data_IF_639777956531
#
_entry.id   IF_639777956531
#
_cell.length_a   1.000
_cell.length_b   1.000
_cell.length_c   1.000
_cell.angle_alpha   90.00
_cell.angle_beta   90.00
_cell.angle_gamma   90.00
#
_symmetry.space_group_name_H-M   'P 1'
#
loop_
_entity.id
_entity.type
_entity.pdbx_description
1 polymer ?
#
# COMPACT_ATOMS: atom_id res chain seq x y z
N UNK A 1 21.21 60.73 58.78
CA UNK A 1 22.36 60.33 57.93
C UNK A 1 22.41 58.61 58.38
N UNK A 2 23.00 58.02 57.26
CA UNK A 2 22.76 56.42 56.98
C UNK A 2 21.64 55.96 56.44
N UNK A 3 21.88 55.54 55.14
CA UNK A 3 21.65 54.89 54.73
C UNK A 3 21.62 53.22 54.52
N UNK A 4 21.14 52.44 54.81
CA UNK A 4 21.29 51.23 54.51
C UNK A 4 20.09 50.71 52.80
N UNK A 5 20.91 50.10 52.31
CA UNK A 5 20.75 49.36 50.66
C UNK A 5 20.12 48.52 50.89
N UNK A 6 19.10 48.28 50.39
CA UNK A 6 18.34 46.87 49.58
C UNK A 6 19.46 45.86 48.65
N UNK A 7 19.79 44.79 49.26
CA UNK A 7 20.71 44.25 47.98
C UNK A 7 19.59 43.32 47.45
N UNK A 8 19.43 43.36 46.10
CA UNK A 8 18.92 42.32 45.74
C UNK A 8 20.01 41.01 45.11
N UNK A 9 19.67 40.12 45.63
CA UNK A 9 20.17 39.08 45.30
C UNK A 9 19.77 38.50 44.38
N UNK A 10 19.97 38.78 43.15
CA UNK A 10 19.72 38.01 42.00
C UNK A 10 20.43 36.53 41.63
N UNK A 11 19.60 35.87 42.17
CA UNK A 11 20.51 34.43 41.35
C UNK A 11 19.53 34.02 40.04
N UNK A 12 20.71 34.32 39.35
CA UNK A 12 20.35 33.36 38.32
C UNK A 12 20.43 32.31 38.01
N UNK A 13 19.22 32.05 38.18
CA UNK A 13 18.46 30.46 37.97
C UNK A 13 19.34 30.15 36.49
N UNK A 14 19.90 28.92 36.55
CA UNK A 14 20.70 28.51 35.53
C UNK A 14 19.23 27.63 35.04
N UNK A 15 18.83 28.40 34.08
CA UNK A 15 17.87 27.71 33.19
C UNK A 15 19.19 26.76 31.99
N UNK A 16 18.74 25.18 32.69
CA UNK A 16 19.77 24.03 31.74
C UNK A 16 18.94 24.72 30.37
N UNK A 17 19.71 24.39 29.15
CA UNK A 17 19.27 24.62 27.77
C UNK A 17 17.88 23.76 27.17
N UNK A 18 16.88 24.41 26.96
CA UNK A 18 15.79 22.98 26.82
C UNK A 18 16.32 23.03 25.73
N UNK A 19 16.26 21.25 25.98
CA UNK A 19 16.11 20.11 24.55
C UNK A 19 15.16 21.06 23.28
N UNK A 20 15.17 21.63 22.98
CA UNK A 20 14.49 22.67 21.57
C UNK A 20 14.55 21.12 20.54
N UNK A 21 15.54 20.82 20.54
CA UNK A 21 15.67 18.80 19.95
C UNK A 21 14.26 17.91 19.90
N UNK A 22 14.10 17.95 21.03
CA UNK A 22 12.96 17.20 21.93
C UNK A 22 11.65 17.17 22.11
N UNK A 23 11.58 18.49 21.42
CA UNK A 23 10.08 19.28 21.25
C UNK A 23 9.16 19.48 19.86
N UNK A 24 10.08 19.05 18.73
CA UNK A 24 9.82 19.39 17.26
C UNK A 24 8.60 17.69 17.39
N UNK A 25 7.92 17.63 16.67
CA UNK A 25 6.86 16.26 16.22
C UNK A 25 7.89 15.41 15.44
N UNK A 26 6.78 13.82 15.65
CA UNK A 26 7.87 12.68 15.15
C UNK A 26 9.24 12.64 16.12
N UNK A 27 10.25 11.34 15.84
CA UNK A 27 11.43 10.82 16.40
C UNK A 27 12.29 11.12 15.43
N UNK A 28 13.12 11.13 16.44
CA UNK A 28 14.91 10.73 15.18
C UNK A 28 14.44 9.42 14.55
N UNK A 29 15.85 9.23 13.81
CA UNK A 29 15.79 7.84 13.40
C UNK A 29 16.94 7.16 14.21
N UNK A 30 16.36 5.70 14.79
CA UNK A 30 17.91 4.48 15.30
C UNK A 30 19.06 4.75 14.28
N UNK A 31 19.90 4.56 14.62
CA UNK A 31 21.18 3.91 14.08
C UNK A 31 21.22 2.45 14.20
N UNK A 32 21.21 1.12 13.28
CA UNK A 32 21.03 0.01 13.28
C UNK A 32 22.37 -1.28 12.95
N UNK A 33 23.61 -0.03 12.03
CA UNK A 33 24.75 -0.17 11.70
C UNK A 33 25.77 1.22 11.54
N UNK A 34 26.59 0.83 11.13
CA UNK A 34 27.76 1.67 10.67
C UNK A 34 27.48 2.03 9.34
N UNK A 35 26.17 3.45 10.09
CA UNK A 35 25.71 4.53 8.61
C UNK A 35 24.60 4.21 8.29
N UNK A 36 23.84 2.92 8.90
CA UNK A 36 22.64 2.39 8.74
C UNK A 36 21.67 2.97 9.59
N UNK A 37 20.63 3.79 8.91
CA UNK A 37 19.36 4.29 9.89
C UNK A 37 17.99 3.80 9.55
N UNK A 38 17.34 3.54 10.28
CA UNK A 38 15.67 3.26 10.41
C UNK A 38 14.98 3.95 11.29
N UNK A 39 13.52 3.97 10.76
CA UNK A 39 12.50 4.63 11.89
C UNK A 39 12.35 4.00 12.93
N UNK A 40 11.96 4.17 13.46
CA UNK A 40 11.32 3.33 15.01
C UNK A 40 10.03 3.03 14.07
N UNK A 41 9.73 1.59 14.82
CA UNK A 41 8.29 0.96 14.68
C UNK A 41 7.37 1.97 14.92
N UNK A 42 6.08 1.76 14.15
CA UNK A 42 5.25 3.02 14.38
C UNK A 42 5.50 4.22 13.74
N UNK A 43 6.82 4.54 13.25
CA UNK A 43 7.16 5.72 12.75
C UNK A 43 7.73 5.73 11.59
N UNK A 44 6.99 5.19 10.50
CA UNK A 44 6.92 4.74 9.12
C UNK A 44 7.25 6.02 7.95
N UNK A 45 6.35 6.95 8.48
CA UNK A 45 7.23 7.79 7.54
C UNK A 45 7.99 9.36 7.80
N UNK A 46 9.45 8.73 7.00
CA UNK A 46 10.40 8.74 7.17
C UNK A 46 10.72 10.28 6.10
N UNK A 47 11.10 11.16 6.83
CA UNK A 47 11.19 12.27 6.30
C UNK A 47 12.40 13.04 5.92
N UNK A 48 12.42 13.31 5.13
CA UNK A 48 13.97 13.70 4.19
C UNK A 48 14.18 15.05 3.36
N UNK A 49 14.83 16.06 3.52
CA UNK A 49 14.65 17.45 2.87
C UNK A 49 13.31 18.10 2.85
N UNK A 50 12.63 17.90 3.98
CA UNK A 50 10.95 18.53 3.85
C UNK A 50 9.93 17.57 3.16
N UNK A 51 10.46 16.56 2.95
CA UNK A 51 9.66 15.63 1.74
C UNK A 51 9.25 14.10 2.63
N UNK A 52 8.12 14.01 2.77
CA UNK A 52 7.74 12.47 3.78
C UNK A 52 7.73 11.48 2.35
N UNK A 53 8.05 10.18 2.58
CA UNK A 53 7.47 9.28 1.19
C UNK A 53 6.62 8.15 1.74
N UNK A 54 6.01 7.91 0.99
CA UNK A 54 4.78 6.63 1.00
C UNK A 54 5.57 5.71 1.46
N UNK A 55 5.29 4.63 2.18
CA UNK A 55 5.82 3.39 2.59
C UNK A 55 6.14 2.33 1.30
N UNK A 56 5.24 2.79 0.48
CA UNK A 56 5.40 1.82 -0.93
C UNK A 56 5.41 2.80 -1.63
N UNK A 57 6.57 3.68 -1.71
CA UNK A 57 7.00 4.79 -2.71
C UNK A 57 8.60 3.95 -3.02
N UNK A 58 9.13 3.57 -4.71
CA UNK A 58 10.25 3.08 -4.99
C UNK A 58 11.16 4.49 -4.79
N UNK A 59 10.91 5.92 -4.83
CA UNK A 59 11.60 6.75 -4.91
C UNK A 59 11.89 6.86 -3.17
N UNK A 60 11.65 6.06 -1.93
CA UNK A 60 12.00 5.98 -1.03
C UNK A 60 13.47 6.09 -0.49
N UNK A 61 14.15 7.02 -0.33
CA UNK A 61 15.61 6.81 0.26
C UNK A 61 16.03 5.56 1.24
N UNK A 62 17.18 4.52 0.64
CA UNK A 62 17.69 3.35 0.98
C UNK A 62 18.12 4.09 2.51
N UNK A 63 18.68 2.70 3.36
CA UNK A 63 18.94 3.31 4.48
C UNK A 63 20.23 3.81 4.92
N UNK A 64 21.04 3.81 4.31
CA UNK A 64 22.30 4.62 4.20
C UNK A 64 21.86 6.01 4.14
N UNK A 65 20.81 6.60 3.76
CA UNK A 65 20.84 8.21 4.10
C UNK A 65 19.82 8.60 5.21
N UNK A 66 20.10 8.80 6.02
CA UNK A 66 19.91 9.34 7.43
C UNK A 66 18.27 10.65 7.21
N UNK A 67 17.44 9.47 7.51
CA UNK A 67 16.20 10.78 7.97
C UNK A 67 16.41 11.74 8.62
N UNK A 68 15.49 13.06 8.59
CA UNK A 68 15.99 14.20 9.27
C UNK A 68 15.02 13.94 10.19
N UNK A 69 13.61 13.30 10.37
CA UNK A 69 12.61 12.76 11.17
C UNK A 69 12.22 11.66 10.88
N UNK A 70 11.12 10.96 11.82
CA UNK A 70 10.46 9.65 11.36
C UNK A 70 9.06 10.12 12.17
N UNK A 71 7.88 9.59 11.29
CA UNK A 71 6.75 10.49 11.50
C UNK A 71 5.71 9.54 11.90
N UNK A 72 4.63 9.20 12.96
CA UNK A 72 4.23 8.65 13.39
C UNK A 72 2.74 8.70 12.63
N UNK A 73 2.06 9.28 11.65
CA UNK A 73 1.25 9.66 10.46
C UNK A 73 1.53 10.63 9.46
N UNK A 74 1.04 10.74 8.28
CA UNK A 74 1.36 11.69 7.62
C UNK A 74 0.90 12.88 8.05
N UNK A 75 -0.42 13.02 8.76
CA UNK A 75 -0.60 14.33 9.71
C UNK A 75 0.21 15.02 10.58
N UNK A 76 1.31 14.51 11.51
CA UNK A 76 2.28 14.89 12.30
C UNK A 76 3.26 15.24 11.25
N UNK A 77 3.09 14.59 10.19
CA UNK A 77 4.67 15.16 9.30
C UNK A 77 3.97 16.33 8.48
N UNK A 78 2.76 16.83 8.03
CA UNK A 78 2.42 17.96 7.44
C UNK A 78 2.12 19.22 8.52
N UNK A 79 1.86 18.81 9.53
CA UNK A 79 2.33 19.94 11.28
C UNK A 79 3.82 19.94 11.14
N UNK A 80 4.54 19.34 11.20
CA UNK A 80 6.23 19.10 11.35
C UNK A 80 6.65 20.19 10.08
N UNK A 81 5.74 20.68 8.65
CA UNK A 81 6.16 21.21 7.49
C UNK A 81 6.85 20.19 6.68
N UNK A 82 6.59 18.83 6.96
CA UNK A 82 6.66 17.75 5.49
C UNK A 82 5.82 17.65 4.66
N UNK A 83 6.01 17.74 3.36
CA UNK A 83 4.71 17.02 2.30
C UNK A 83 5.07 15.75 1.52
N UNK A 84 3.59 15.43 1.65
CA UNK A 84 3.89 13.68 1.16
C UNK A 84 4.47 13.95 -0.40
N UNK A 85 5.38 12.99 -0.84
CA UNK A 85 5.90 13.11 -2.32
C UNK A 85 4.50 13.11 -3.35
N UNK A 86 4.84 13.89 -4.37
CA UNK A 86 3.55 13.24 -5.32
C UNK A 86 3.92 11.99 -6.27
N UNK A 87 2.78 11.16 -6.09
CA UNK A 87 3.24 9.95 -7.04
C UNK A 87 3.80 9.98 -8.46
N UNK A 88 5.00 9.40 -9.18
CA UNK A 88 5.25 9.17 -10.19
C UNK A 88 4.18 9.37 -11.12
N UNK A 89 4.66 9.88 -12.29
CA UNK A 89 3.83 10.12 -14.00
C UNK A 89 3.21 8.97 -14.06
N UNK A 90 1.25 9.43 -13.88
CA UNK A 90 0.29 8.37 -14.39
C UNK A 90 -0.07 7.11 -13.33
N UNK A 91 0.84 7.49 -12.14
CA UNK A 91 0.39 7.65 -10.85
C UNK A 91 -0.80 7.84 -10.29
N UNK A 92 -1.03 7.61 -8.85
CA UNK A 92 -2.58 7.93 -8.24
C UNK A 92 -2.40 7.79 -6.84
N UNK A 93 -2.69 8.29 -6.20
CA UNK A 93 -2.65 8.28 -4.56
C UNK A 93 -3.83 8.02 -4.18
N UNK A 94 -4.06 6.55 -3.37
CA UNK A 94 -5.14 6.35 -2.74
C UNK A 94 -5.15 6.43 -1.61
N UNK A 95 -5.78 6.91 -0.53
CA UNK A 95 -5.32 7.53 0.90
C UNK A 95 -3.49 7.58 1.11
N UNK A 96 -3.32 6.53 1.60
CA UNK A 96 -1.85 6.67 1.66
C UNK A 96 -0.64 5.67 0.71
N UNK A 97 -1.55 4.90 -0.43
CA UNK A 97 -0.77 4.13 -0.39
C UNK A 97 -0.61 4.52 -2.43
N UNK A 98 0.32 4.49 -2.74
CA UNK A 98 0.43 4.88 -4.30
C UNK A 98 0.36 3.86 -5.36
N UNK A 99 -0.55 3.84 -6.26
CA UNK A 99 -0.38 3.20 -7.35
C UNK A 99 0.07 4.18 -8.57
N UNK A 100 0.93 3.47 -9.15
CA UNK A 100 2.40 3.20 -10.08
C UNK A 100 2.31 2.68 -11.27
N UNK A 101 2.50 3.32 -12.52
CA UNK A 101 2.05 2.28 -13.57
C UNK A 101 3.16 1.26 -13.74
N UNK A 102 2.56 -0.09 -14.39
CA UNK A 102 3.50 -1.35 -14.30
C UNK A 102 4.66 -1.38 -14.81
N UNK A 103 5.39 -1.86 -14.02
CA UNK A 103 6.89 -2.24 -14.90
C UNK A 103 6.65 -3.17 -16.22
N UNK A 104 7.01 -3.24 -16.98
CA UNK A 104 7.03 -3.39 -18.75
C UNK A 104 6.46 -5.00 -18.93
N UNK A 105 7.22 -5.72 -17.70
CA UNK A 105 7.39 -7.55 -17.22
C UNK A 105 5.66 -8.22 -16.99
N UNK A 106 5.05 -6.70 -15.99
CA UNK A 106 3.69 -7.28 -16.13
C UNK A 106 2.49 -7.22 -17.58
N UNK A 107 2.68 -6.36 -18.41
CA UNK A 107 2.22 -6.23 -19.41
C UNK A 107 2.66 -7.41 -20.37
N UNK A 108 3.63 -7.75 -20.56
CA UNK A 108 4.09 -9.05 -21.20
C UNK A 108 3.46 -10.32 -20.50
N UNK A 109 3.58 -10.41 -19.03
CA UNK A 109 2.85 -11.64 -18.20
C UNK A 109 1.18 -11.54 -19.16
N UNK A 110 0.35 -10.26 -18.99
CA UNK A 110 -0.94 -10.38 -19.48
C UNK A 110 -1.14 -11.00 -20.61
N UNK A 111 -0.40 -10.15 -21.66
CA UNK A 111 -0.73 -10.63 -23.21
C UNK A 111 -0.17 -12.37 -23.93
N UNK A 112 0.78 -13.35 -22.61
CA UNK A 112 1.37 -14.77 -22.72
C UNK A 112 -0.08 -14.91 -22.19
N UNK A 113 -0.47 -14.24 -20.47
CA UNK A 113 -1.94 -15.00 -20.39
C UNK A 113 -3.05 -14.92 -21.10
N UNK A 114 -3.48 -14.03 -22.40
CA UNK A 114 -4.33 -14.31 -23.33
C UNK A 114 -4.12 -14.81 -24.12
N UNK A 115 -3.05 -15.51 -24.57
CA UNK A 115 -2.74 -16.28 -25.70
C UNK A 115 -3.05 -17.28 -25.03
N UNK A 116 -2.48 -17.65 -23.53
CA UNK A 116 -2.78 -19.11 -23.05
C UNK A 116 -4.11 -19.32 -23.16
N UNK A 117 -5.04 -18.47 -22.62
CA UNK A 117 -6.11 -18.85 -22.00
C UNK A 117 -7.10 -18.34 -23.33
N UNK A 118 -7.04 -18.04 -24.92
CA UNK A 118 -8.05 -18.11 -25.97
C UNK A 118 -8.41 -16.91 -25.58
N UNK A 119 -8.59 -16.10 -24.93
CA UNK A 119 -9.34 -14.88 -24.15
C UNK A 119 -8.94 -13.28 -24.29
N UNK A 120 -9.81 -12.73 -24.15
CA UNK A 120 -8.87 -11.35 -24.27
C UNK A 120 -8.79 -11.53 -22.38
N UNK A 121 -7.94 -10.73 -21.83
CA UNK A 121 -7.43 -10.45 -20.58
C UNK A 121 -7.49 -9.08 -20.02
N UNK A 122 -7.89 -8.61 -19.42
CA UNK A 122 -7.52 -7.30 -18.75
C UNK A 122 -6.17 -6.78 -18.20
N UNK A 123 -5.39 -5.99 -18.61
CA UNK A 123 -4.10 -5.46 -17.68
C UNK A 123 -4.05 -4.67 -16.52
N UNK A 124 -3.56 -4.43 -15.60
CA UNK A 124 -3.47 -2.97 -14.83
C UNK A 124 -2.98 -2.25 -15.52
N UNK A 125 -3.14 -1.04 -15.71
CA UNK A 125 -2.14 -0.02 -15.78
C UNK A 125 -1.73 0.80 -14.93
N UNK A 126 -2.15 0.43 -13.59
CA UNK A 126 -1.66 0.69 -12.10
C UNK A 126 -1.57 -0.62 -11.43
N UNK A 127 -0.18 -0.51 -10.52
CA UNK A 127 -0.05 -1.41 -9.29
C UNK A 127 0.28 -0.96 -8.62
N UNK A 128 0.34 -1.50 -7.25
CA UNK A 128 0.97 -1.10 -5.81
C UNK A 128 2.67 -0.46 -6.18
N UNK A 129 2.48 0.45 -5.88
CA UNK A 129 4.08 1.16 -5.41
C UNK A 129 5.71 0.26 -5.01
N UNK A 130 6.64 0.52 -5.41
CA UNK A 130 7.25 -0.60 -4.78
C UNK A 130 6.37 -2.05 -4.65
N UNK A 131 5.85 -2.53 -5.85
CA UNK A 131 5.56 -4.06 -5.22
C UNK A 131 7.25 -4.97 -6.02
N UNK A 132 6.85 -5.81 -4.81
CA UNK A 132 8.72 -6.37 -4.91
C UNK A 132 8.10 -7.41 -5.59
N UNK A 133 6.75 -8.27 -5.96
CA UNK A 133 5.82 -9.62 -6.36
C UNK A 133 5.31 -9.12 -7.91
N UNK A 134 5.95 -10.06 -9.23
CA UNK A 134 5.09 -10.84 -9.19
C UNK A 134 5.25 -12.21 -9.06
N UNK A 135 6.15 -12.64 -7.90
CA UNK A 135 7.13 -13.39 -7.68
C UNK A 135 7.18 -14.63 -7.90
N UNK A 136 5.98 -15.42 -8.02
CA UNK A 136 5.62 -16.68 -7.95
C UNK A 136 4.83 -17.34 -9.47
N UNK A 137 4.38 -16.34 -10.03
CA UNK A 137 4.19 -16.82 -11.84
C UNK A 137 4.46 -18.41 -12.07
N UNK A 138 5.46 -18.59 -11.38
CA UNK A 138 6.09 -20.21 -11.90
C UNK A 138 6.48 -20.22 -13.25
N UNK A 139 6.35 -21.25 -13.72
CA UNK A 139 6.44 -21.74 -14.77
C UNK A 139 5.32 -22.10 -15.17
N UNK A 140 3.87 -21.52 -15.19
CA UNK A 140 2.99 -21.64 -15.31
C UNK A 140 2.63 -19.82 -16.34
N UNK A 141 3.62 -18.96 -15.99
CA UNK A 141 3.78 -17.36 -16.27
C UNK A 141 2.26 -16.63 -15.72
N UNK A 142 1.82 -17.24 -14.01
CA UNK A 142 0.55 -16.30 -13.85
C UNK A 142 -1.00 -17.17 -14.35
N UNK A 143 -0.74 -18.01 -15.51
CA UNK A 143 -2.02 -18.94 -15.68
C UNK A 143 -1.77 -20.15 -15.08
N UNK A 144 -2.72 -20.29 -13.93
CA UNK A 144 -3.14 -21.54 -13.21
C UNK A 144 -4.88 -21.92 -13.16
N UNK A 145 -4.38 -23.60 -13.73
CA UNK A 145 -6.12 -23.71 -13.99
C UNK A 145 -6.94 -23.31 -15.20
N UNK A 146 -6.39 -22.45 -16.17
CA UNK A 146 -7.11 -22.05 -17.13
C UNK A 146 -7.47 -20.41 -16.34
N UNK A 147 -7.09 -19.88 -15.51
CA UNK A 147 -7.31 -18.69 -14.92
C UNK A 147 -5.90 -17.83 -14.70
N UNK A 148 -6.06 -16.31 -14.88
CA UNK A 148 -5.19 -15.33 -14.42
C UNK A 148 -4.64 -15.43 -13.06
N UNK A 149 -4.02 -15.17 -12.29
CA UNK A 149 -3.79 -15.00 -10.92
C UNK A 149 -2.69 -13.95 -10.89
N UNK A 150 -2.90 -12.62 -11.21
CA UNK A 150 -1.61 -11.94 -10.74
C UNK A 150 -1.57 -11.25 -9.05
N UNK A 151 -0.44 -11.46 -8.51
CA UNK A 151 -0.18 -11.05 -7.23
C UNK A 151 0.72 -9.96 -6.89
N UNK A 152 0.13 -8.64 -6.06
CA UNK A 152 1.32 -7.92 -6.02
C UNK A 152 1.68 -7.66 -4.34
N UNK A 153 2.73 -7.64 -3.55
CA UNK A 153 2.51 -7.35 -2.45
C UNK A 153 3.20 -5.59 -1.74
N UNK A 154 2.92 -4.87 -1.16
CA UNK A 154 3.03 -3.96 -0.81
C UNK A 154 3.30 -3.40 0.66
N UNK A 155 3.92 -2.69 1.38
CA UNK A 155 4.04 -1.84 2.34
C UNK A 155 2.86 -0.80 2.20
N UNK A 156 2.38 -1.09 3.72
CA UNK A 156 1.14 0.13 4.13
C UNK A 156 1.82 1.61 5.25
N UNK A 157 1.14 2.39 5.32
CA UNK A 157 1.88 3.20 6.30
C UNK A 157 1.73 2.37 7.97
N UNK A 158 1.85 3.56 9.12
CA UNK A 158 2.05 3.05 10.60
C UNK A 158 0.27 2.67 10.96
N UNK A 159 -0.14 1.99 10.97
CA UNK A 159 -1.14 1.78 11.69
C UNK A 159 -2.43 0.89 10.26
N UNK A 160 -1.68 1.04 9.33
CA UNK A 160 -2.42 0.60 8.04
C UNK A 160 -2.97 -1.32 8.53
N UNK A 161 -4.55 -0.86 7.50
CA UNK A 161 -4.69 -2.85 8.50
C UNK A 161 -4.71 -3.68 6.88
N UNK A 162 -4.46 -4.09 7.10
CA UNK A 162 -3.90 -5.08 5.33
C UNK A 162 -3.85 -6.61 6.64
N UNK A 163 -2.52 -7.42 5.85
CA UNK A 163 -2.04 -8.67 6.29
C UNK A 163 -2.23 -8.94 8.10
N UNK A 164 -2.56 -9.45 8.76
CA UNK A 164 -2.49 -9.65 10.18
C UNK A 164 -0.83 -9.34 10.52
N UNK A 165 -0.83 -8.72 11.48
CA UNK A 165 0.33 -7.88 11.99
C UNK A 165 1.65 -7.77 11.78
N UNK A 166 1.20 -7.73 10.13
CA UNK A 166 2.43 -6.62 9.11
C UNK A 166 1.68 -5.68 8.72
N UNK A 167 2.74 -4.27 8.82
CA UNK A 167 1.96 -2.85 7.79
C UNK A 167 2.39 -2.89 6.34
N UNK A 168 1.01 -4.48 5.71
CA UNK A 168 1.38 -4.38 4.31
C UNK A 168 0.18 -5.00 4.01
N UNK A 169 0.18 -4.94 2.86
CA UNK A 169 -0.75 -5.67 1.77
C UNK A 169 -0.58 -7.05 1.08
N UNK A 170 -1.38 -7.91 0.03
CA UNK A 170 -1.26 -8.48 -0.46
C UNK A 170 -2.44 -7.87 -1.73
N UNK A 171 -2.21 -7.49 -3.15
CA UNK A 171 -3.18 -7.52 -3.82
C UNK A 171 -3.62 -9.06 -5.33
N UNK A 172 -4.22 -9.36 -5.12
CA UNK A 172 -4.70 -10.34 -6.53
C UNK A 172 -5.31 -9.29 -7.51
N UNK A 173 -5.00 -9.92 -8.46
CA UNK A 173 -5.59 -9.85 -10.06
C UNK A 173 -6.59 -11.00 -10.21
N UNK A 174 -7.94 -11.75 -10.18
CA UNK A 174 -7.68 -13.00 -10.76
C UNK A 174 -8.82 -12.78 -11.71
N UNK A 175 -8.51 -13.38 -12.82
CA UNK A 175 -9.43 -13.56 -13.85
C UNK A 175 -9.39 -15.16 -14.37
N UNK A 176 -11.08 -15.31 -14.75
CA UNK A 176 -11.51 -16.60 -15.04
C UNK A 176 -12.41 -16.16 -16.08
N UNK A 177 -12.85 -17.59 -16.93
CA UNK A 177 -14.51 -17.74 -17.33
C UNK A 177 -15.29 -17.81 -16.52
N UNK A 178 -16.47 -17.02 -16.68
CA UNK A 178 -17.29 -17.25 -15.90
C UNK A 178 -17.89 -18.37 -15.56
N UNK A 179 -18.26 -18.68 -14.23
CA UNK A 179 -18.36 -20.49 -13.99
C UNK A 179 -17.24 -20.98 -13.46
N UNK A 180 -16.25 -20.91 -14.00
CA UNK A 180 -15.18 -21.40 -13.57
C UNK A 180 -14.66 -21.46 -12.14
N UNK A 181 -15.07 -20.73 -11.43
CA UNK A 181 -14.59 -20.46 -10.01
C UNK A 181 -15.17 -21.05 -9.10
N UNK A 182 -16.13 -22.29 -9.71
CA UNK A 182 -16.80 -23.12 -8.53
C UNK A 182 -15.69 -24.34 -8.46
N UNK A 183 -15.15 -24.48 -9.44
CA UNK A 183 -14.37 -25.54 -9.60
C UNK A 183 -12.64 -25.43 -9.77
N UNK A 184 -12.73 -23.86 -8.43
CA UNK A 184 -10.98 -23.49 -8.73
C UNK A 184 -11.25 -22.49 -7.49
N UNK A 185 -10.58 -23.14 -6.02
CA UNK A 185 -11.33 -22.37 -5.06
C UNK A 185 -10.60 -20.70 -4.92
N UNK A 186 -9.49 -20.64 -5.61
CA UNK A 186 -8.65 -19.33 -5.48
C UNK A 186 -9.04 -18.71 -5.77
N UNK A 187 -10.59 -18.56 -6.96
CA UNK A 187 -10.77 -17.47 -7.56
C UNK A 187 -12.03 -17.06 -7.25
N UNK A 188 -12.04 -17.79 -5.80
CA UNK A 188 -12.93 -17.52 -4.79
C UNK A 188 -12.48 -17.65 -3.56
N UNK A 189 -13.71 -17.56 -2.24
CA UNK A 189 -13.30 -18.30 -1.16
C UNK A 189 -14.49 -18.60 -0.29
N UNK A 190 -14.03 -19.83 0.47
CA UNK A 190 -14.95 -21.05 0.86
C UNK A 190 -15.70 -19.98 2.31
N UNK A 191 -16.32 -20.03 2.38
CA UNK A 191 -17.43 -19.47 3.20
C UNK A 191 -17.67 -17.63 2.94
N UNK A 192 -17.07 -17.65 1.73
CA UNK A 192 -17.21 -15.97 1.10
C UNK A 192 -18.27 -15.31 1.35
N UNK A 193 -18.98 -14.17 2.19
CA UNK A 193 -20.12 -13.45 2.35
C UNK A 193 -20.20 -11.98 1.67
N UNK A 194 -21.45 -11.85 0.96
CA UNK A 194 -21.80 -10.80 0.90
C UNK A 194 -21.58 -9.44 1.60
N UNK A 195 -20.69 -8.72 1.09
CA UNK A 195 -20.74 -7.55 2.20
C UNK A 195 -20.88 -5.89 1.70
N UNK A 196 -21.14 -6.53 0.57
CA UNK A 196 -21.84 -5.25 -0.08
C UNK A 196 -22.14 -5.08 -1.73
N UNK A 197 -22.51 -3.95 -2.46
CA UNK A 197 -22.66 -3.85 -3.66
C UNK A 197 -21.30 -2.32 -4.47
N UNK A 198 -21.25 -2.89 -5.52
CA UNK A 198 -20.11 -1.69 -6.16
C UNK A 198 -20.45 -1.86 -7.67
N UNK A 199 -19.71 -0.89 -8.00
CA UNK A 199 -19.50 -0.25 -9.60
C UNK A 199 -18.31 -0.38 -10.17
N UNK A 200 -17.68 -1.03 -11.22
CA UNK A 200 -16.38 -0.73 -11.61
C UNK A 200 -16.66 -0.39 -13.15
N UNK A 201 -16.38 0.36 -13.66
CA UNK A 201 -16.44 1.22 -15.07
C UNK A 201 -18.08 1.21 -15.56
N UNK A 202 -18.94 1.03 -14.35
CA UNK A 202 -20.85 1.21 -15.20
C UNK A 202 -20.74 -0.18 -15.01
N UNK A 203 -19.97 -0.88 -14.82
CA UNK A 203 -20.45 -2.90 -14.80
C UNK A 203 -20.78 -2.76 -13.27
N UNK A 204 -21.82 -3.27 -12.87
CA UNK A 204 -22.13 -3.86 -11.90
C UNK A 204 -21.31 -5.16 -11.10
N UNK A 205 -20.95 -4.70 -9.81
CA UNK A 205 -19.72 -5.84 -8.91
C UNK A 205 -20.56 -5.47 -7.76
N UNK A 206 -19.76 -6.54 -6.93
CA UNK A 206 -20.05 -6.84 -5.63
C UNK A 206 -18.77 -7.40 -4.94
N UNK A 207 -18.63 -6.77 -3.40
CA UNK A 207 -17.91 -6.74 -2.26
C UNK A 207 -18.65 -8.24 -1.52
N UNK A 208 -16.93 -9.29 -1.64
CA UNK A 208 -16.97 -10.60 -0.82
C UNK A 208 -16.07 -10.12 0.33
N UNK A 209 -16.55 -10.63 1.53
CA UNK A 209 -15.77 -10.76 2.57
C UNK A 209 -15.59 -12.22 2.95
N UNK A 210 -14.15 -12.48 2.63
CA UNK A 210 -13.08 -13.91 2.86
C UNK A 210 -13.12 -14.13 4.57
N UNK A 211 -13.54 -15.28 5.16
CA UNK A 211 -13.44 -15.23 6.26
C UNK A 211 -12.03 -15.85 6.75
N UNK A 212 -11.27 -15.57 7.90
CA UNK A 212 -10.34 -16.68 8.22
C UNK A 212 -9.97 -17.98 7.93
N UNK A 213 -9.32 -18.58 7.24
CA UNK A 213 -9.07 -19.94 6.88
C UNK A 213 -9.57 -20.20 5.46
N UNK A 214 -9.68 -18.85 4.86
CA UNK A 214 -10.54 -19.63 3.53
C UNK A 214 -9.24 -19.47 2.04
N UNK A 215 -8.53 -20.57 1.91
CA UNK A 215 -7.57 -20.65 1.13
C UNK A 215 -6.86 -19.51 0.30
N UNK A 216 -6.71 -19.04 -0.57
CA UNK A 216 -5.86 -17.99 -1.30
C UNK A 216 -6.00 -16.84 -0.65
N UNK A 217 -7.43 -16.10 -0.75
CA UNK A 217 -7.99 -15.26 -0.22
C UNK A 217 -8.57 -15.20 1.00
N UNK A 218 -7.86 -15.90 2.06
CA UNK A 218 -8.48 -15.82 3.83
C UNK A 218 -7.94 -14.69 4.12
N UNK A 219 -9.13 -14.31 4.76
CA UNK A 219 -9.14 -12.96 5.34
C UNK A 219 -9.40 -11.50 4.33
N UNK A 220 -9.27 -11.78 2.91
CA UNK A 220 -9.21 -10.85 2.36
C UNK A 220 -10.76 -10.15 1.91
N UNK A 221 -11.24 -9.46 1.32
CA UNK A 221 -12.23 -8.49 1.31
C UNK A 221 -12.08 -8.34 -0.86
N UNK A 222 -12.83 -8.78 -1.40
CA UNK A 222 -12.58 -9.65 -2.89
C UNK A 222 -13.97 -8.22 -3.37
N UNK A 223 -13.56 -7.29 -4.34
CA UNK A 223 -14.54 -6.99 -5.67
C UNK A 223 -14.45 -7.85 -6.58
N UNK A 224 -15.92 -7.90 -7.22
CA UNK A 224 -16.46 -9.29 -8.58
C UNK A 224 -16.69 -8.32 -8.98
N UNK A 225 -16.63 -8.74 -10.36
CA UNK A 225 -17.96 -8.39 -11.31
C UNK A 225 -17.28 -9.33 -12.63
N UNK A 226 -18.19 -9.24 -13.68
CA UNK A 226 -17.76 -9.83 -15.29
C UNK A 226 -18.24 -9.04 -16.13
N UNK A 227 -17.53 -8.95 -16.99
CA UNK A 227 -17.48 -8.30 -18.35
C UNK A 227 -17.28 -9.33 -19.57
N UNK A 228 -18.44 -9.58 -19.84
CA UNK A 228 -18.78 -10.72 -21.04
C UNK A 228 -18.59 -12.26 -20.60
N UNK A 229 -18.26 -13.13 -21.11
CA UNK A 229 -17.93 -13.88 -20.16
C UNK A 229 -16.64 -14.03 -19.38
N UNK A 230 -16.02 -12.99 -19.07
CA UNK A 230 -15.04 -13.08 -17.62
C UNK A 230 -15.33 -12.74 -16.48
N UNK A 231 -15.09 -13.55 -15.44
CA UNK A 231 -15.04 -13.08 -14.10
C UNK A 231 -13.76 -12.56 -13.61
N UNK A 232 -13.71 -11.16 -13.27
CA UNK A 232 -12.42 -11.02 -12.31
C UNK A 232 -12.62 -10.47 -10.97
N UNK A 233 -11.94 -10.56 -10.46
CA UNK A 233 -11.63 -10.05 -9.01
C UNK A 233 -10.48 -9.53 -9.05
N UNK A 234 -10.49 -8.29 -7.76
CA UNK A 234 -9.59 -7.62 -6.91
C UNK A 234 -9.34 -7.88 -5.38
N UNK A 235 -8.49 -8.41 -4.95
CA UNK A 235 -8.68 -9.21 -3.58
C UNK A 235 -7.58 -8.44 -2.46
N UNK A 236 -8.69 -8.23 -1.69
CA UNK A 236 -6.99 -7.48 -0.55
C UNK A 236 -7.22 -7.87 0.81
N UNK A 237 -6.07 -8.20 1.53
CA UNK A 237 -6.48 -7.98 2.93
C UNK A 237 -6.99 -7.40 3.78
N UNK A 238 -8.25 -7.72 4.48
CA UNK A 238 -8.91 -6.96 5.58
C UNK A 238 -10.16 -5.64 4.74
N UNK A 239 -10.99 -5.96 5.08
CA UNK A 239 -12.65 -4.79 5.08
C UNK A 239 -12.32 -4.01 5.54
N UNK A 240 -11.63 -2.71 4.59
CA UNK A 240 -11.61 -1.31 5.01
C UNK A 240 -11.97 -0.51 4.21
N UNK A 241 -12.55 0.68 4.54
CA UNK A 241 -12.80 1.25 3.51
C UNK A 241 -11.46 2.14 2.38
N UNK A 242 -10.36 2.01 3.20
CA UNK A 242 -8.99 2.11 1.67
C UNK A 242 -8.55 0.95 1.42
N UNK A 243 -9.20 -0.17 1.69
CA UNK A 243 -8.59 -1.58 0.94
C UNK A 243 -10.23 -1.72 0.05
N UNK A 244 -10.69 -1.01 -0.06
CA UNK A 244 -11.81 -1.12 -0.49
C UNK A 244 -11.59 0.05 -2.09
N UNK A 245 -11.23 1.29 -1.49
CA UNK A 245 -10.67 1.94 -2.37
C UNK A 245 -9.80 1.85 -3.28
N UNK A 246 -8.57 1.55 -2.97
CA UNK A 246 -7.51 0.76 -3.19
C UNK A 246 -8.06 -0.19 -4.61
N UNK A 247 -9.10 -1.09 -4.23
CA UNK A 247 -9.22 -2.10 -5.24
C UNK A 247 -10.36 -2.06 -6.14
N UNK A 248 -11.10 -0.56 -5.74
CA UNK A 248 -11.89 0.20 -6.78
C UNK A 248 -10.74 0.99 -7.79
N UNK A 249 -9.62 1.58 -7.40
CA UNK A 249 -9.69 2.09 -8.22
C UNK A 249 -8.38 1.29 -9.33
N UNK A 250 -7.90 0.28 -8.79
CA UNK A 250 -6.94 -0.52 -9.77
C UNK A 250 -8.23 -1.55 -10.87
N UNK A 251 -9.26 -1.38 -10.32
CA UNK A 251 -10.31 -2.42 -10.80
C UNK A 251 -10.37 -0.95 -12.33
N UNK A 252 -10.41 0.33 -11.98
CA UNK A 252 -11.13 1.09 -12.83
C UNK A 252 -10.05 1.33 -13.95
N UNK A 253 -8.85 0.90 -13.27
CA UNK A 253 -7.67 0.99 -14.04
C UNK A 253 -6.64 0.01 -14.94
N UNK A 254 -7.38 -1.21 -15.11
CA UNK A 254 -7.77 -2.05 -16.03
C UNK A 254 -7.71 -1.27 -17.56
N UNK A 255 -7.09 -2.08 -18.62
CA UNK A 255 -7.07 -1.84 -19.67
C UNK A 255 -7.04 -3.30 -20.71
N UNK A 256 -7.47 -3.36 -21.99
CA UNK A 256 -6.85 -4.31 -22.67
C UNK A 256 -5.19 -4.67 -22.86
N UNK A 257 -5.13 -6.15 -22.98
CA UNK A 257 -3.87 -6.05 -23.04
C UNK A 257 -3.44 -5.80 -24.32
N UNK A 258 -3.91 -4.64 -25.18
CA UNK A 258 -3.24 -4.89 -26.79
C UNK A 258 -2.01 -4.92 -27.18
N UNK A 259 -1.91 -5.72 -28.57
CA UNK A 259 -0.10 -5.54 -28.71
C UNK A 259 0.46 -4.20 -28.99
#
# INVERSE_FOLDING_TARGET
MICLLTTCSGRHAFVPPSNALSERPGTPPRVVGSGLFICPFGYGWEGVGRVVFAPNDAAKPTADVRPDRCFSSLEEATRSGFHLASPPPGGELVGAIYLVPPEPSVLATCRSAADRLGAAVLCPTVVPGAADSMVECGPERCVFFGALALQFTFSGPPGYVGIPGQDGNHLFLLEARAGRERDVEFLTCQGGRRAGSATVRGRAGRWIDCPGGSSMNSGHVMLVWTEGVVRYAVSLHADTPVNRRIALAFADRLGAAHP
#
